data_IF_405531619116
#
_entry.id   IF_405531619116
#
_cell.length_a   1.000
_cell.length_b   1.000
_cell.length_c   1.000
_cell.angle_alpha   90.00
_cell.angle_beta   90.00
_cell.angle_gamma   90.00
#
_symmetry.space_group_name_H-M   'P 1'
#
loop_
_entity.id
_entity.type
_entity.pdbx_description
1 polymer ?
#
# COMPACT_ATOMS: atom_id res chain seq x y z
N UNK A 1 6.15 1.18 8.87
CA UNK A 1 6.30 2.35 9.03
C UNK A 1 4.59 3.49 9.30
N UNK A 2 3.86 3.23 8.24
CA UNK A 2 2.85 4.57 8.20
C UNK A 2 2.00 4.50 9.50
N UNK A 3 1.72 3.03 9.81
CA UNK A 3 0.95 2.31 11.13
C UNK A 3 1.41 3.05 12.20
N UNK A 4 2.26 2.54 12.43
CA UNK A 4 3.40 2.92 13.52
C UNK A 4 3.46 4.76 14.08
N UNK A 5 3.80 4.94 13.15
CA UNK A 5 3.83 6.68 12.90
C UNK A 5 2.50 7.27 13.29
N UNK A 6 1.65 6.65 12.89
CA UNK A 6 0.06 7.22 13.30
C UNK A 6 -0.53 6.48 14.74
N UNK A 7 -0.61 5.35 15.17
CA UNK A 7 -0.27 5.16 16.55
C UNK A 7 0.43 6.52 17.35
N UNK A 8 1.10 6.59 16.75
CA UNK A 8 2.33 7.44 17.99
C UNK A 8 1.66 9.15 18.62
N UNK A 9 1.32 9.00 16.75
CA UNK A 9 0.77 10.57 16.81
C UNK A 9 -0.77 10.14 16.83
N UNK A 10 -1.46 9.47 17.64
CA UNK A 10 -2.87 8.96 18.16
C UNK A 10 -3.78 9.72 16.71
N UNK A 11 -2.81 9.53 15.25
CA UNK A 11 -3.82 8.95 14.45
C UNK A 11 -5.10 8.06 14.57
N UNK A 12 -6.07 7.96 13.63
CA UNK A 12 -6.95 6.79 13.34
C UNK A 12 -6.68 6.31 12.67
N UNK A 13 -6.22 4.77 13.15
CA UNK A 13 -6.02 3.75 12.19
C UNK A 13 -6.94 2.41 11.68
N UNK A 14 -7.25 2.56 10.05
CA UNK A 14 -7.77 1.52 9.62
C UNK A 14 -6.94 0.60 8.81
N UNK A 15 -7.37 -0.72 9.37
CA UNK A 15 -6.42 -1.65 8.17
C UNK A 15 -7.16 -3.06 7.31
N UNK A 16 -6.74 -3.23 6.55
CA UNK A 16 -7.00 -4.33 5.90
C UNK A 16 -6.32 -5.56 6.09
N UNK A 17 -7.12 -6.32 7.00
CA UNK A 17 -6.91 -7.65 7.64
C UNK A 17 -6.89 -8.39 6.38
N UNK A 18 -6.33 -9.31 6.33
CA UNK A 18 -5.96 -10.80 5.67
C UNK A 18 -6.97 -11.65 6.28
N UNK A 19 -7.98 -12.17 5.05
CA UNK A 19 -8.85 -12.91 5.52
C UNK A 19 -8.14 -14.68 5.72
N UNK A 20 -8.11 -14.46 7.16
CA UNK A 20 -7.82 -15.71 7.73
C UNK A 20 -7.48 -16.96 7.05
N UNK A 21 -6.37 -16.86 6.28
CA UNK A 21 -5.32 -17.62 5.32
C UNK A 21 -4.41 -17.51 5.64
N UNK A 22 -3.68 -17.61 6.51
CA UNK A 22 -1.97 -17.71 6.69
C UNK A 22 -2.07 -19.18 6.50
N UNK A 23 -1.98 -19.56 4.94
CA UNK A 23 -0.94 -20.61 4.73
C UNK A 23 0.08 -19.90 3.91
N UNK A 24 1.38 -20.30 3.93
CA UNK A 24 2.69 -19.45 3.99
C UNK A 24 2.56 -19.50 2.19
N UNK A 25 2.16 -19.11 1.17
CA UNK A 25 2.47 -19.02 0.21
C UNK A 25 1.84 -17.82 0.02
N UNK A 26 3.58 -17.05 0.02
CA UNK A 26 3.83 -16.09 -0.92
C UNK A 26 3.20 -16.29 -2.07
N UNK A 27 2.18 -15.90 -3.20
CA UNK A 27 1.59 -16.21 -4.08
C UNK A 27 2.00 -15.36 -4.68
N UNK A 28 3.29 -15.68 -5.22
CA UNK A 28 3.98 -14.60 -6.38
C UNK A 28 4.91 -13.52 -5.72
N UNK A 29 6.36 -13.49 -5.97
CA UNK A 29 7.03 -12.22 -5.72
C UNK A 29 6.30 -10.77 -7.14
N UNK A 30 5.80 -10.39 -6.99
CA UNK A 30 5.11 -9.18 -7.50
C UNK A 30 3.76 -9.08 -8.01
N UNK A 31 2.99 -9.99 -7.09
CA UNK A 31 1.32 -9.74 -7.36
C UNK A 31 0.68 -8.80 -6.34
N UNK A 32 -0.24 -8.04 -6.79
CA UNK A 32 -0.93 -7.15 -5.46
C UNK A 32 -1.91 -8.27 -5.24
N UNK A 33 -1.88 -7.97 -3.41
CA UNK A 33 -2.77 -9.02 -2.71
C UNK A 33 -3.89 -7.84 -2.51
N UNK A 34 -4.98 -8.96 -2.30
CA UNK A 34 -6.42 -9.03 -1.59
C UNK A 34 -6.64 -7.31 -0.89
N UNK A 35 -5.20 -7.63 0.08
CA UNK A 35 -5.55 -6.11 1.51
C UNK A 35 -5.16 -5.10 0.84
N UNK A 36 -3.88 -5.33 -0.41
CA UNK A 36 -3.41 -3.84 -1.15
C UNK A 36 -5.32 -3.75 -1.97
N UNK A 37 -5.49 -4.24 -2.67
CA UNK A 37 -7.00 -4.23 -3.30
C UNK A 37 -7.71 -3.03 -2.32
N UNK A 38 -7.93 -3.88 -1.10
CA UNK A 38 -9.33 -3.49 -0.25
C UNK A 38 -8.66 -1.83 0.31
N UNK A 39 -7.42 -2.16 0.79
CA UNK A 39 -6.71 -0.37 1.16
C UNK A 39 -6.86 0.95 -0.10
N UNK A 40 -6.67 0.15 -1.42
CA UNK A 40 -7.29 1.34 -2.34
C UNK A 40 -8.37 1.32 -1.90
N UNK A 41 -9.19 0.71 -2.37
CA UNK A 41 -10.88 0.58 -2.17
C UNK A 41 -11.11 1.30 -0.94
N UNK A 42 -10.71 1.60 0.14
CA UNK A 42 -10.89 2.40 1.25
C UNK A 42 -10.38 3.96 1.60
N UNK A 43 -9.49 3.92 1.06
CA UNK A 43 -8.53 5.45 0.44
C UNK A 43 -9.12 6.16 -0.23
N UNK A 44 -9.44 7.37 0.14
CA UNK A 44 -9.68 8.69 -0.63
C UNK A 44 -8.47 8.78 -1.56
N UNK A 45 -7.58 8.83 -0.86
CA UNK A 45 -6.01 9.44 -1.47
C UNK A 45 -4.88 7.86 -0.93
N UNK A 46 -4.04 8.05 -2.31
CA UNK A 46 -2.91 7.26 -2.12
C UNK A 46 -1.60 7.60 -2.07
N UNK A 47 -1.22 7.79 -1.17
CA UNK A 47 0.65 8.16 -0.97
C UNK A 47 1.58 7.02 -0.67
N UNK A 48 2.22 7.08 -1.98
CA UNK A 48 3.43 5.57 -2.03
C UNK A 48 4.61 6.87 -1.93
N UNK A 49 5.19 6.27 -0.93
CA UNK A 49 6.49 6.49 -0.43
C UNK A 49 7.31 5.45 -1.48
N UNK A 50 7.84 6.03 -2.40
CA UNK A 50 8.64 5.45 -3.03
C UNK A 50 10.32 5.63 -4.11
N UNK A 51 11.40 4.68 -4.03
CA UNK A 51 12.27 4.73 -4.61
C UNK A 51 13.01 4.76 -5.65
N UNK A 52 11.35 4.62 -6.72
CA UNK A 52 11.69 4.78 -8.35
C UNK A 52 11.85 3.44 -8.50
N UNK A 53 12.25 2.38 -7.81
CA UNK A 53 12.61 0.91 -8.09
C UNK A 53 11.62 -0.32 -7.69
N UNK A 54 11.32 -0.09 -6.33
CA UNK A 54 9.94 -1.10 -6.21
C UNK A 54 9.33 -1.42 -6.93
N UNK A 55 9.13 -2.96 -7.31
CA UNK A 55 8.25 -3.23 -8.67
C UNK A 55 6.75 -3.71 -7.19
N UNK A 56 6.53 -3.56 -6.50
CA UNK A 56 5.59 -4.08 -5.75
C UNK A 56 5.02 -2.21 -5.47
N UNK A 57 5.28 -1.91 -4.76
CA UNK A 57 4.94 -0.55 -4.71
C UNK A 57 4.54 0.17 -6.09
N UNK A 58 5.02 0.18 -7.22
CA UNK A 58 4.91 0.81 -8.42
C UNK A 58 3.18 0.39 -8.67
N UNK A 59 3.07 -0.84 -8.73
CA UNK A 59 1.90 -2.25 -8.60
C UNK A 59 0.59 -1.39 -8.39
N UNK A 60 1.18 -1.24 -6.74
CA UNK A 60 0.07 -0.78 -6.14
C UNK A 60 -0.14 0.40 -6.48
N UNK A 61 0.67 1.46 -6.80
CA UNK A 61 0.37 2.99 -7.33
C UNK A 61 -0.57 3.00 -8.70
N UNK A 62 -0.05 2.13 -9.55
CA UNK A 62 -0.74 1.80 -10.73
C UNK A 62 -2.04 1.65 -10.86
N UNK A 63 -2.63 0.41 -9.99
CA UNK A 63 -3.45 -0.20 -9.75
C UNK A 63 -4.76 1.25 -8.62
N UNK A 64 -4.59 1.33 -8.52
CA UNK A 64 -4.75 2.76 -7.30
C UNK A 64 -4.76 4.24 -8.67
N UNK A 65 -4.11 4.03 -9.35
CA UNK A 65 -4.28 5.16 -11.21
C UNK A 65 -5.82 4.65 -11.57
N UNK A 66 -5.46 3.02 -12.16
CA UNK A 66 -6.39 2.43 -12.55
C UNK A 66 -8.18 2.65 -12.21
N UNK A 67 -7.83 2.44 -10.58
CA UNK A 67 -9.19 2.30 -10.18
C UNK A 67 -9.66 3.98 -10.11
N UNK A 68 -9.11 5.17 -10.80
CA UNK A 68 -9.52 6.37 -10.86
C UNK A 68 -8.75 7.03 -9.17
N UNK A 69 -8.64 6.63 -8.49
CA UNK A 69 -8.15 6.93 -7.06
C UNK A 69 -7.16 7.42 -7.46
N UNK A 70 -7.08 9.07 -6.71
CA UNK A 70 -5.91 10.09 -6.81
C UNK A 70 -4.79 9.35 -6.60
N UNK A 71 -3.34 9.96 -7.00
CA UNK A 71 -2.01 9.10 -6.08
C UNK A 71 -1.01 9.75 -6.38
N UNK A 72 -0.39 10.07 -4.87
CA UNK A 72 0.68 11.33 -4.87
C UNK A 72 1.85 10.05 -4.69
N UNK A 73 3.05 10.00 -5.31
CA UNK A 73 4.70 9.77 -5.24
C UNK A 73 5.08 10.73 -4.42
N UNK A 74 5.91 10.17 -3.48
CA UNK A 74 6.63 11.14 -2.76
C UNK A 74 7.94 10.25 -2.60
N UNK A 75 9.14 10.46 -3.65
CA UNK A 75 10.41 9.94 -3.67
C UNK A 75 11.59 10.61 -3.18
N UNK A 76 12.03 9.19 -2.45
CA UNK A 76 12.87 8.99 -1.19
C UNK A 76 13.90 8.68 -1.76
N UNK A 77 15.10 9.85 -2.19
CA UNK A 77 16.46 8.85 -2.64
C UNK A 77 17.19 9.12 -1.43
N UNK A 78 18.34 8.24 -1.11
CA UNK A 78 19.69 8.33 -0.13
C UNK A 78 20.43 9.06 -0.99
N UNK A 79 20.91 10.75 -0.52
CA UNK A 79 22.30 11.03 -1.40
C UNK A 79 23.12 10.26 -0.72
#
# INVERSE_FOLDING_TARGET
MAEQYARYHKIHVETAEPDGKQNGQQNGQGEISEQDIQMVAMADLVVAVWDGKSRGTKKIADYARKTRKPVKVITVTME
#
